data_IF_587862784795
#
_entry.id   IF_587862784795
#
_cell.length_a   1.000
_cell.length_b   1.000
_cell.length_c   1.000
_cell.angle_alpha   90.00
_cell.angle_beta   90.00
_cell.angle_gamma   90.00
#
_symmetry.space_group_name_H-M   'P 1'
#
loop_
_entity.id
_entity.type
_entity.pdbx_description
1 polymer ?
#
# COMPACT_ATOMS: atom_id res chain seq x y z
N UNK A 1 -17.24 -12.83 -4.16
CA UNK A 1 -15.64 -13.37 -4.66
C UNK A 1 -15.37 -12.13 -5.44
N UNK A 2 -15.99 -10.84 -6.61
CA UNK A 2 -15.34 -10.11 -7.28
C UNK A 2 -14.49 -9.00 -6.57
N UNK A 3 -14.80 -8.70 -5.92
CA UNK A 3 -14.05 -7.30 -5.61
C UNK A 3 -12.73 -7.21 -5.19
N UNK A 4 -11.69 -8.59 -5.40
CA UNK A 4 -10.49 -8.62 -4.78
C UNK A 4 -10.16 -8.70 -6.18
N UNK A 5 -10.54 -9.58 -7.13
CA UNK A 5 -10.04 -9.99 -8.89
C UNK A 5 -10.68 -8.36 -9.41
N UNK A 6 -11.54 -7.41 -9.29
CA UNK A 6 -11.90 -6.37 -9.87
C UNK A 6 -10.35 -5.14 -9.38
N UNK A 7 -10.15 -5.57 -7.94
CA UNK A 7 -9.10 -4.47 -7.81
C UNK A 7 -7.62 -4.93 -8.64
N UNK A 8 -7.06 -5.97 -8.12
CA UNK A 8 -6.31 -6.51 -8.86
C UNK A 8 -6.35 -6.17 -10.42
N UNK A 9 -7.53 -6.63 -11.24
CA UNK A 9 -7.04 -6.04 -12.73
C UNK A 9 -7.35 -4.50 -12.93
N UNK A 10 -7.61 -3.63 -12.07
CA UNK A 10 -7.49 -2.17 -12.37
C UNK A 10 -6.26 -1.66 -11.65
N UNK A 11 -5.33 -2.50 -10.74
CA UNK A 11 -4.62 -1.92 -10.46
C UNK A 11 -3.25 -2.33 -11.03
N UNK A 12 -3.65 -3.50 -12.31
CA UNK A 12 -2.56 -3.74 -13.26
C UNK A 12 -2.55 -2.85 -14.66
N UNK A 13 -3.17 -1.95 -14.61
CA UNK A 13 -3.43 -1.11 -15.99
C UNK A 13 -2.19 0.03 -15.87
N UNK A 14 -1.29 0.16 -14.94
CA UNK A 14 -0.58 1.67 -14.21
C UNK A 14 0.73 1.58 -14.18
N UNK A 15 1.25 0.22 -13.35
CA UNK A 15 2.67 -0.26 -12.81
C UNK A 15 2.80 -1.61 -12.80
N UNK A 16 3.70 -2.54 -14.12
CA UNK A 16 2.83 -4.16 -14.14
C UNK A 16 4.10 -5.03 -12.09
N UNK A 17 4.64 -4.02 -11.56
CA UNK A 17 5.33 -4.98 -10.79
C UNK A 17 5.20 -4.91 -8.78
N UNK A 18 3.88 -5.10 -8.86
CA UNK A 18 3.30 -5.44 -7.21
C UNK A 18 4.63 -5.57 -6.13
N UNK A 19 5.43 -6.11 -6.76
CA UNK A 19 6.68 -6.43 -5.67
C UNK A 19 7.54 -5.61 -4.82
N UNK A 20 7.29 -4.12 -5.53
CA UNK A 20 7.42 -2.80 -4.76
C UNK A 20 6.97 -2.16 -4.49
N UNK A 21 5.88 -2.87 -4.14
CA UNK A 21 4.59 -1.99 -2.95
C UNK A 21 4.97 -2.28 -1.51
N UNK A 22 4.87 -1.52 -0.76
CA UNK A 22 4.36 -1.42 0.57
C UNK A 22 3.29 -1.65 1.22
N UNK A 23 2.87 -2.48 2.48
CA UNK A 23 1.91 -2.75 3.18
C UNK A 23 2.04 -1.81 3.88
N UNK A 24 0.63 -1.52 4.09
CA UNK A 24 0.26 -0.22 4.66
C UNK A 24 -0.58 -0.79 6.07
N UNK A 25 0.63 -0.88 7.65
CA UNK A 25 -0.48 -1.74 8.36
C UNK A 25 -0.53 -0.63 9.65
N UNK A 26 -1.66 0.01 10.50
CA UNK A 26 -2.43 0.43 11.32
C UNK A 26 -2.69 -0.78 12.83
N UNK A 27 -2.52 -0.52 14.30
CA UNK A 27 -2.44 -0.53 15.05
C UNK A 27 -4.03 -1.06 15.62
N UNK A 28 -4.75 -0.18 15.46
CA UNK A 28 -6.12 -0.30 15.69
C UNK A 28 -6.92 -1.10 14.70
N UNK A 29 -6.39 -1.62 13.27
CA UNK A 29 -7.70 -1.95 12.31
C UNK A 29 -6.84 -2.88 11.63
N UNK A 30 -5.21 -3.34 12.04
CA UNK A 30 -4.28 -4.26 10.99
C UNK A 30 -3.90 -3.93 9.65
N UNK A 31 -4.34 -4.76 8.82
CA UNK A 31 -3.75 -4.55 6.88
C UNK A 31 -5.75 -4.05 6.47
N UNK A 32 -6.78 -3.74 7.18
CA UNK A 32 -8.07 -3.24 7.56
C UNK A 32 -8.75 -2.22 7.49
N UNK A 33 -9.60 -1.59 7.08
CA UNK A 33 -10.02 -0.11 7.02
C UNK A 33 -11.80 -0.27 6.66
N UNK A 34 -12.31 0.47 6.90
CA UNK A 34 -13.93 0.44 7.06
C UNK A 34 -14.25 1.81 5.71
N UNK A 35 -14.23 1.54 4.87
CA UNK A 35 -14.70 2.54 3.84
C UNK A 35 -16.05 2.16 3.66
N UNK A 36 -16.98 3.64 3.74
CA UNK A 36 -18.60 3.70 3.74
C UNK A 36 -19.65 2.46 4.17
N UNK A 37 -18.86 1.83 5.20
CA UNK A 37 -19.77 0.69 5.84
C UNK A 37 -18.62 -1.14 5.25
N UNK A 38 -18.44 -1.10 4.38
CA UNK A 38 -17.44 -2.00 3.95
C UNK A 38 -15.85 -1.81 4.16
N UNK A 39 -15.99 -3.37 4.81
CA UNK A 39 -14.31 -3.39 5.73
C UNK A 39 -13.74 -4.07 4.45
N UNK A 40 -12.88 -3.48 4.36
CA UNK A 40 -11.46 -3.42 2.92
C UNK A 40 -10.33 -3.47 3.84
N UNK A 41 -9.34 -4.34 3.14
CA UNK A 41 -7.64 -4.83 3.53
C UNK A 41 -7.06 -4.70 2.43
N UNK A 42 -5.24 -4.77 2.60
CA UNK A 42 -4.53 -4.56 1.63
C UNK A 42 -4.18 -2.99 1.55
N UNK A 43 -3.72 -2.25 2.37
CA UNK A 43 -3.44 -1.31 2.29
C UNK A 43 -2.34 -1.03 1.73
N UNK A 44 -2.05 -0.61 0.33
CA UNK A 44 -0.69 -0.17 -0.01
C UNK A 44 0.24 1.43 -0.28
N UNK A 45 1.46 1.19 -0.03
CA UNK A 45 1.75 2.39 -0.54
C UNK A 45 2.02 2.07 -2.29
N UNK A 46 1.84 2.76 -3.17
CA UNK A 46 1.73 2.33 -4.64
C UNK A 46 2.05 3.66 -5.62
N UNK A 47 2.38 3.66 -6.84
CA UNK A 47 2.29 4.63 -7.49
C UNK A 47 0.74 4.56 -8.22
N UNK A 48 0.34 5.92 -8.22
CA UNK A 48 -1.29 6.13 -9.03
C UNK A 48 -1.27 5.44 -10.28
N UNK A 49 -2.55 4.61 -10.13
CA UNK A 49 -3.01 3.21 -11.20
C UNK A 49 -3.88 4.63 -11.92
N UNK A 50 -4.12 4.25 -13.38
CA UNK A 50 -4.98 5.01 -14.59
C UNK A 50 -6.58 5.19 -13.72
N UNK A 51 -7.31 4.57 -12.95
CA UNK A 51 -8.40 4.92 -12.14
C UNK A 51 -8.49 5.85 -10.85
N UNK A 52 -7.11 6.35 -10.13
CA UNK A 52 -6.91 7.35 -8.87
C UNK A 52 -8.12 6.67 -7.85
N UNK A 53 -8.04 5.73 -7.67
CA UNK A 53 -9.51 5.06 -6.86
C UNK A 53 -8.42 4.95 -5.60
N UNK A 54 -7.85 5.80 -4.52
CA UNK A 54 -7.53 5.61 -3.54
C UNK A 54 -8.74 5.00 -2.10
N UNK A 55 -8.49 3.35 -2.61
CA UNK A 55 -9.64 3.13 -1.67
C UNK A 55 -8.90 2.80 -0.45
N UNK A 56 -8.29 3.62 0.04
CA UNK A 56 -7.77 3.54 1.51
C UNK A 56 -6.51 3.29 1.47
N UNK A 57 -5.57 3.29 -0.39
CA UNK A 57 -4.37 3.08 -0.31
C UNK A 57 -3.63 4.77 -0.31
N UNK A 58 -2.69 4.42 0.10
CA UNK A 58 -1.64 5.65 -0.38
C UNK A 58 -1.10 5.74 -1.62
N UNK A 59 -1.33 6.86 -2.45
CA UNK A 59 -0.84 6.72 -3.49
C UNK A 59 0.20 7.73 -3.94
N UNK A 60 1.23 7.42 -4.83
CA UNK A 60 2.46 8.41 -5.55
C UNK A 60 1.90 8.68 -7.22
N UNK A 61 1.74 10.12 -7.53
CA UNK A 61 0.99 10.70 -8.79
C UNK A 61 2.14 9.97 -9.96
N UNK A 62 3.36 9.80 -9.36
CA UNK A 62 3.96 9.49 -10.53
C UNK A 62 5.07 8.42 -10.20
N UNK A 63 5.24 7.55 -11.60
CA UNK A 63 5.82 6.22 -11.36
C UNK A 63 7.44 6.33 -11.18
N UNK A 64 7.73 7.47 -11.52
CA UNK A 64 9.59 7.84 -11.59
C UNK A 64 9.33 8.62 -10.05
N UNK A 65 8.44 9.31 -9.44
CA UNK A 65 8.60 9.10 -8.22
C UNK A 65 8.61 8.46 -7.05
N UNK A 66 7.94 7.18 -7.43
CA UNK A 66 7.25 6.23 -6.54
C UNK A 66 8.56 5.22 -6.86
N UNK A 67 9.22 4.91 -7.76
CA UNK A 67 10.27 3.87 -7.89
C UNK A 67 11.99 4.90 -6.91
N UNK A 68 11.71 6.38 -6.95
CA UNK A 68 13.20 6.60 -6.07
C UNK A 68 12.52 6.83 -4.92
N UNK A 69 11.60 6.81 -4.28
CA UNK A 69 10.75 6.70 -2.82
C UNK A 69 11.14 5.16 -2.25
N UNK A 70 10.72 4.37 -3.27
CA UNK A 70 10.80 2.82 -3.22
C UNK A 70 12.56 2.35 -2.88
N UNK A 71 13.08 2.81 -3.82
CA UNK A 71 14.78 3.00 -3.49
C UNK A 71 15.27 3.63 -1.95
N UNK A 72 14.64 4.58 -1.92
CA UNK A 72 14.86 5.33 -0.71
C UNK A 72 14.53 4.71 0.08
N UNK A 73 13.25 4.02 0.66
CA UNK A 73 12.42 3.23 1.52
C UNK A 73 13.79 1.79 1.77
N UNK A 74 14.03 0.84 0.69
CA UNK A 74 14.74 0.20 0.80
C UNK A 74 15.95 0.40 1.06
N UNK A 75 16.50 1.36 0.97
CA UNK A 75 17.74 1.65 0.88
C UNK A 75 18.39 1.29 2.69
N UNK A 76 17.54 0.79 3.29
CA UNK A 76 17.85 0.34 4.77
C UNK A 76 16.93 -1.11 5.15
N UNK A 77 17.00 -1.99 5.73
CA UNK A 77 16.43 -3.14 6.12
C UNK A 77 15.29 -2.74 7.12
N UNK A 78 14.19 -3.13 7.12
CA UNK A 78 13.16 -3.07 7.89
C UNK A 78 13.97 -3.35 9.41
N UNK A 79 13.75 -2.21 10.50
CA UNK A 79 13.98 -2.52 11.40
C UNK A 79 12.75 -2.68 12.77
N UNK A 80 11.46 -2.01 12.80
CA UNK A 80 10.25 -1.36 12.98
C UNK A 80 9.43 -2.58 13.28
N UNK A 81 9.18 -3.21 14.93
CA UNK A 81 8.78 -4.20 14.65
C UNK A 81 6.84 -4.03 14.40
N UNK A 82 6.86 -5.04 14.10
CA UNK A 82 5.26 -4.73 13.81
C UNK A 82 3.91 -5.31 14.58
N UNK A 83 3.47 -5.00 16.07
CA UNK A 83 2.52 -5.42 17.12
C UNK A 83 1.81 -6.52 16.79
N UNK A 84 2.17 -8.14 17.30
CA UNK A 84 1.38 -9.01 17.28
C UNK A 84 1.91 -9.41 15.75
N UNK A 85 2.68 -9.85 14.98
CA UNK A 85 3.07 -10.27 13.93
C UNK A 85 4.97 -10.15 14.07
N UNK A 86 5.47 -11.57 12.97
CA UNK A 86 6.59 -11.92 12.94
C UNK A 86 7.64 -10.33 11.79
N UNK A 87 6.57 -9.95 11.08
CA UNK A 87 6.90 -8.87 10.62
C UNK A 87 7.48 -7.51 10.99
N UNK A 88 8.52 -7.00 10.12
CA UNK A 88 9.30 -5.07 10.02
C UNK A 88 8.95 -4.57 9.41
N UNK A 89 8.61 -3.25 9.17
CA UNK A 89 8.38 -2.29 8.89
C UNK A 89 9.52 -1.05 8.57
N UNK A 90 9.37 -1.01 7.24
CA UNK A 90 10.36 0.18 6.96
C UNK A 90 10.25 1.69 7.79
N UNK A 91 8.99 2.19 7.95
CA UNK A 91 9.06 2.83 9.27
C UNK A 91 7.18 3.31 9.15
N UNK A 92 7.26 4.94 9.55
CA UNK A 92 5.92 4.96 9.94
C UNK A 92 5.43 5.48 8.69
N UNK A 93 4.27 6.16 8.57
CA UNK A 93 3.46 7.22 7.37
C UNK A 93 2.79 7.67 8.25
N UNK A 94 2.67 9.31 8.21
CA UNK A 94 2.13 9.69 8.80
C UNK A 94 1.28 10.91 7.93
N UNK A 95 -0.46 10.77 7.90
CA UNK A 95 -1.32 11.37 6.96
C UNK A 95 -1.93 12.23 7.81
N UNK A 96 -1.97 13.60 6.98
CA UNK A 96 -2.22 14.78 7.93
C UNK A 96 -3.80 14.72 7.44
#
# INVERSE_FOLDING_TARGET
MGWFYDWLSEANVGTTDHSKWFMLWNEKTGDTTNINGVRRGEFRLHPEGQNRLSKGCITVPSSEIFDRLERHIRSRPPDVPVPGTTYKAYGTVVVQ
#
